data_IF_256023259180
#
_entry.id   IF_256023259180
#
_cell.length_a   1.000
_cell.length_b   1.000
_cell.length_c   1.000
_cell.angle_alpha   90.00
_cell.angle_beta   90.00
_cell.angle_gamma   90.00
#
_symmetry.space_group_name_H-M   'P 1'
#
loop_
_entity.id
_entity.type
_entity.pdbx_description
1 polymer ?
#
# COMPACT_ATOMS: atom_id res chain seq x y z
N UNK A 1 -6.37 19.42 -13.37
CA UNK A 1 -6.92 18.99 -12.00
C UNK A 1 -6.85 17.60 -11.70
N UNK A 2 -6.41 17.77 -10.47
CA UNK A 2 -5.84 15.75 -9.77
C UNK A 2 -7.47 14.87 -10.02
N UNK A 3 -7.54 13.61 -10.44
CA UNK A 3 -8.83 12.85 -10.43
C UNK A 3 -8.87 12.11 -8.80
N UNK A 4 -7.57 11.89 -8.47
CA UNK A 4 -7.70 11.51 -7.03
C UNK A 4 -7.43 12.60 -5.93
N UNK A 5 -7.54 12.81 -4.72
CA UNK A 5 -7.41 13.96 -4.22
C UNK A 5 -7.98 12.67 -2.17
N UNK A 6 -6.95 12.74 -1.65
CA UNK A 6 -7.42 12.75 -0.21
C UNK A 6 -6.25 13.46 1.03
N UNK A 7 -6.57 13.17 2.01
CA UNK A 7 -6.23 13.66 3.75
C UNK A 7 -4.48 13.17 3.57
N UNK A 8 -3.80 13.62 3.91
CA UNK A 8 -2.37 12.81 4.34
C UNK A 8 -2.17 12.12 5.54
N UNK A 9 -1.89 11.44 5.78
CA UNK A 9 -1.61 10.37 6.83
C UNK A 9 -0.53 10.41 6.88
N UNK A 10 0.57 10.35 8.02
CA UNK A 10 1.66 10.44 7.95
C UNK A 10 1.54 9.50 9.73
N UNK A 11 2.75 8.89 9.56
CA UNK A 11 2.80 7.73 11.30
C UNK A 11 1.23 7.83 12.34
N UNK A 12 0.06 6.94 11.14
CA UNK A 12 -1.12 6.86 11.97
C UNK A 12 -2.05 8.17 12.34
N UNK A 13 -1.57 9.53 12.02
CA UNK A 13 -2.22 10.87 12.06
C UNK A 13 -2.33 11.87 10.86
N UNK A 14 -3.23 13.08 11.21
CA UNK A 14 -3.41 13.87 9.85
C UNK A 14 -1.84 14.47 9.68
N UNK A 15 -1.25 14.78 8.62
CA UNK A 15 0.27 15.73 8.83
C UNK A 15 -0.91 16.84 8.02
N UNK A 16 -0.46 17.77 9.28
CA UNK A 16 -0.83 19.25 9.26
C UNK A 16 0.12 20.26 8.33
N UNK A 17 0.07 21.41 8.22
CA UNK A 17 0.69 22.66 7.66
C UNK A 17 0.84 23.53 9.08
N UNK A 18 1.84 24.64 8.68
CA UNK A 18 2.29 25.44 10.11
C UNK A 18 0.69 26.03 10.49
N UNK A 19 0.12 26.13 9.61
CA UNK A 19 -1.12 27.03 10.32
C UNK A 19 -2.22 25.74 10.78
N UNK A 20 -2.22 24.81 10.83
CA UNK A 20 -3.04 23.66 11.45
C UNK A 20 -3.86 23.35 10.63
N UNK A 21 -3.53 23.12 8.90
CA UNK A 21 -4.52 22.73 8.15
C UNK A 21 -4.40 21.59 7.50
N UNK A 22 -5.06 20.48 7.44
CA UNK A 22 -4.49 19.09 6.90
C UNK A 22 -4.18 19.22 5.48
N UNK A 23 -2.81 18.61 5.49
CA UNK A 23 -2.25 18.50 4.08
C UNK A 23 -3.09 17.69 3.00
N UNK A 24 -3.31 17.83 1.95
CA UNK A 24 -4.11 16.82 0.70
C UNK A 24 -2.50 16.24 0.15
N UNK A 25 -3.11 15.17 -0.18
CA UNK A 25 -2.31 14.31 -1.06
C UNK A 25 -3.25 13.92 -2.28
N UNK A 26 -2.31 14.07 -4.02
CA UNK A 26 -3.25 13.59 -5.18
C UNK A 26 -2.62 12.20 -6.26
N UNK A 27 -3.75 12.03 -6.50
CA UNK A 27 -3.57 11.11 -7.63
C UNK A 27 -2.54 9.50 -7.12
N UNK A 28 -1.26 9.43 -7.88
CA UNK A 28 -0.31 8.18 -7.92
C UNK A 28 -0.30 8.05 -5.77
N UNK A 29 -0.26 9.40 -5.36
CA UNK A 29 0.73 9.36 -4.15
C UNK A 29 -0.79 9.06 -3.18
N UNK A 30 -1.82 9.36 -3.75
CA UNK A 30 -3.37 8.64 -2.68
C UNK A 30 -3.62 7.33 -2.89
N UNK A 31 -3.60 7.27 -4.04
CA UNK A 31 -3.74 5.46 -4.39
C UNK A 31 -2.70 4.64 -3.35
N UNK A 32 -0.99 4.60 -3.48
CA UNK A 32 -0.19 4.69 -2.61
C UNK A 32 -0.80 4.45 -1.36
N UNK A 33 -1.12 5.65 -0.97
CA UNK A 33 -1.83 5.47 0.72
C UNK A 33 -2.76 4.30 0.97
N UNK A 34 -3.88 4.55 0.35
CA UNK A 34 -4.74 3.92 0.22
C UNK A 34 -4.34 1.79 0.10
N UNK A 35 -3.52 1.72 -0.67
CA UNK A 35 -3.09 0.73 -0.73
C UNK A 35 -1.82 -0.03 0.91
N UNK A 36 -1.79 0.82 1.08
CA UNK A 36 -0.82 0.50 2.25
C UNK A 36 -1.80 0.23 3.46
N UNK A 37 -2.72 1.34 3.80
CA UNK A 37 -3.81 1.34 4.68
C UNK A 37 -5.03 -0.17 4.18
N UNK A 38 -5.18 0.17 3.11
CA UNK A 38 -5.80 -1.39 3.11
C UNK A 38 -5.04 -2.72 3.55
N UNK A 39 -3.72 -3.00 3.05
CA UNK A 39 -2.62 -4.16 3.39
C UNK A 39 -3.14 -3.66 4.74
N UNK A 40 -2.65 -2.92 5.38
CA UNK A 40 -2.92 -2.74 7.18
C UNK A 40 -3.86 -3.36 7.67
N UNK A 41 -5.01 -3.12 7.19
CA UNK A 41 -6.60 -3.08 7.99
C UNK A 41 -6.66 -4.47 7.86
N UNK A 42 -6.16 -5.34 6.39
CA UNK A 42 -6.30 -6.59 6.37
C UNK A 42 -5.45 -7.40 7.60
N UNK A 43 -4.74 -6.92 8.09
CA UNK A 43 -4.25 -7.53 8.78
C UNK A 43 -3.45 -8.93 8.35
N UNK A 44 -3.16 -8.95 7.17
CA UNK A 44 -2.35 -9.99 6.49
C UNK A 44 -0.97 -9.75 7.16
N UNK A 45 -0.31 -8.59 7.22
CA UNK A 45 1.33 -8.25 7.53
C UNK A 45 1.86 -8.98 8.65
N UNK A 46 0.43 -8.98 10.08
CA UNK A 46 0.86 -9.28 10.99
C UNK A 46 1.43 -10.71 11.09
N UNK A 47 0.06 -11.19 10.06
CA UNK A 47 0.04 -12.65 9.94
C UNK A 47 1.28 -13.54 9.63
N UNK A 48 1.88 -12.66 8.50
CA UNK A 48 2.92 -12.82 7.49
C UNK A 48 4.11 -13.27 8.79
N UNK A 49 4.61 -12.13 9.62
CA UNK A 49 5.26 -11.39 10.68
C UNK A 49 5.81 -12.55 11.22
N UNK A 50 4.82 -13.53 11.60
CA UNK A 50 3.82 -14.14 12.80
C UNK A 50 4.55 -15.74 12.18
N UNK A 51 4.46 -15.90 11.14
CA UNK A 51 4.48 -17.13 10.04
C UNK A 51 5.88 -17.73 10.20
N UNK A 52 6.08 -18.69 10.40
CA UNK A 52 7.27 -19.62 10.40
C UNK A 52 7.18 -20.69 8.86
N UNK A 53 6.25 -21.20 8.62
CA UNK A 53 6.23 -21.69 7.55
C UNK A 53 6.47 -21.07 6.24
N UNK A 54 7.24 -21.74 5.59
CA UNK A 54 7.88 -20.81 4.18
C UNK A 54 6.61 -20.41 3.03
N UNK A 55 5.92 -22.03 3.42
CA UNK A 55 4.69 -21.87 2.48
C UNK A 55 3.48 -21.26 2.35
N UNK A 56 2.96 -21.14 3.81
CA UNK A 56 2.30 -20.16 4.38
C UNK A 56 2.74 -18.79 3.78
N UNK A 57 4.03 -18.77 4.52
CA UNK A 57 4.05 -17.34 4.25
C UNK A 57 4.31 -16.52 2.79
N UNK A 58 4.67 -17.00 2.00
CA UNK A 58 4.00 -17.56 0.10
C UNK A 58 2.63 -17.00 -0.05
N UNK A 59 2.08 -18.11 0.69
CA UNK A 59 0.48 -17.89 0.37
C UNK A 59 -0.27 -16.29 0.77
N UNK A 60 0.97 -16.41 2.14
CA UNK A 60 0.30 -15.14 2.64
C UNK A 60 0.61 -13.78 1.84
N UNK A 61 1.75 -13.59 1.82
CA UNK A 61 2.31 -12.74 0.09
C UNK A 61 1.35 -12.84 -1.05
N UNK A 62 0.79 -13.75 -1.42
CA UNK A 62 -0.21 -13.70 -2.38
C UNK A 62 -1.23 -13.59 -2.04
N UNK A 63 -2.06 -13.38 -1.17
CA UNK A 63 -3.41 -13.11 -0.72
C UNK A 63 -3.23 -12.06 -0.87
N UNK A 64 -1.91 -10.96 -0.11
CA UNK A 64 -2.33 -9.53 -0.30
C UNK A 64 -2.12 -9.10 -1.37
N UNK A 65 -1.04 -9.71 -2.60
CA UNK A 65 -1.07 -9.52 -3.77
C UNK A 65 -2.42 -9.49 -4.41
N UNK A 66 -3.02 -10.11 -4.60
CA UNK A 66 -4.53 -10.48 -4.82
C UNK A 66 -5.18 -9.13 -4.22
N UNK A 67 -5.35 -8.95 -3.09
CA UNK A 67 -6.18 -7.59 -2.33
C UNK A 67 -5.48 -6.49 -3.10
N UNK A 68 -4.28 -6.49 -3.40
CA UNK A 68 -3.75 -5.07 -3.66
C UNK A 68 -4.38 -4.99 -5.29
N UNK A 69 -4.60 -6.31 -6.32
CA UNK A 69 -5.36 -6.37 -7.55
C UNK A 69 -6.71 -5.84 -7.28
N UNK A 70 -7.34 -5.98 -6.22
CA UNK A 70 -9.00 -5.91 -6.20
C UNK A 70 -8.96 -4.33 -6.13
N UNK A 71 -8.33 -3.58 -6.18
CA UNK A 71 -8.40 -1.98 -6.56
C UNK A 71 -8.18 -1.68 -8.05
N UNK A 72 -9.18 -1.16 -8.71
CA UNK A 72 -10.00 -1.13 -10.03
C UNK A 72 -9.37 0.07 -10.59
N UNK A 73 -7.88 1.12 -9.91
CA UNK A 73 -7.28 1.84 -10.33
C UNK A 73 -5.72 1.27 -10.65
N UNK A 74 -5.58 0.20 -10.57
CA UNK A 74 -4.24 -0.52 -10.49
C UNK A 74 -4.65 -1.74 -12.07
N UNK A 75 -3.21 -1.60 -12.52
CA UNK A 75 -3.57 -3.01 -13.98
C UNK A 75 -3.29 -4.31 -12.66
N UNK A 76 -4.16 -5.14 -13.38
CA UNK A 76 -4.18 -6.54 -12.72
C UNK A 76 -3.00 -7.52 -12.98
N UNK A 77 -2.47 -8.28 -12.39
CA UNK A 77 -1.29 -9.25 -12.79
C UNK A 77 0.42 -8.10 -12.01
N UNK A 78 -0.42 -6.97 -12.06
CA UNK A 78 0.91 -5.84 -11.84
C UNK A 78 1.64 -6.06 -10.10
N UNK A 79 0.57 -6.50 -9.35
CA UNK A 79 0.61 -6.22 -7.76
C UNK A 79 1.89 -7.05 -7.73
N UNK A 80 3.11 -6.79 -6.83
CA UNK A 80 4.20 -7.40 -6.28
C UNK A 80 4.98 -7.35 -4.74
N UNK A 81 5.11 -8.24 -3.94
CA UNK A 81 5.03 -7.83 -2.68
C UNK A 81 6.56 -8.63 -2.21
N UNK A 82 7.71 -7.06 -2.20
CA UNK A 82 9.29 -8.32 -1.94
C UNK A 82 9.50 -8.27 -0.58
N UNK A 83 10.67 -8.73 0.37
CA UNK A 83 10.80 -8.71 1.45
C UNK A 83 12.10 -7.79 1.46
N UNK A 84 12.55 -6.85 1.86
CA UNK A 84 13.37 -5.38 1.79
C UNK A 84 14.31 -5.86 2.43
N UNK A 85 13.75 -6.08 4.16
CA UNK A 85 14.86 -6.41 5.22
C UNK A 85 13.92 -7.11 6.06
N UNK A 86 14.88 -7.31 7.75
CA UNK A 86 13.87 -8.63 8.26
C UNK A 86 12.27 -7.96 8.88
N UNK A 87 11.05 -7.80 8.32
CA UNK A 87 10.29 -7.18 8.79
C UNK A 87 9.41 -6.27 7.85
N UNK A 88 10.85 -5.48 6.78
CA UNK A 88 10.07 -4.79 6.07
C UNK A 88 10.12 -5.13 4.35
N UNK A 89 8.22 -4.37 3.75
CA UNK A 89 7.92 -5.23 2.40
C UNK A 89 8.09 -4.14 1.86
N UNK A 90 8.28 -4.36 0.12
CA UNK A 90 8.16 -3.37 -0.75
C UNK A 90 6.88 -3.77 -1.62
N UNK A 91 5.96 -3.22 -1.67
CA UNK A 91 4.92 -3.24 -2.42
C UNK A 91 4.88 -2.45 -3.56
N UNK A 92 5.17 -2.81 -5.24
CA UNK A 92 5.12 -2.31 -6.08
C UNK A 92 3.50 -2.96 -6.84
N UNK A 93 3.38 -2.02 -7.69
CA UNK A 93 2.08 -1.85 -8.95
C UNK A 93 2.22 -0.75 -9.71
N UNK A 94 1.32 -1.53 -11.04
CA UNK A 94 1.45 0.39 -12.17
C UNK A 94 -0.76 0.90 -11.68
N UNK A 95 -0.22 1.60 -11.92
CA UNK A 95 -1.44 2.73 -11.85
C UNK A 95 -1.83 1.99 -13.53
N UNK A 96 -3.20 2.56 -13.89
CA UNK A 96 -3.72 2.76 -15.10
C UNK A 96 -3.44 3.76 -15.40
N UNK A 97 -3.14 4.69 -14.93
CA UNK A 97 -3.00 6.12 -15.87
C UNK A 97 -1.92 6.95 -15.14
N UNK A 98 -1.50 6.13 -14.12
CA UNK A 98 -0.38 7.13 -12.97
C UNK A 98 1.41 6.77 -13.24
N UNK A 99 1.33 5.64 -13.48
CA UNK A 99 2.48 5.30 -13.64
C UNK A 99 2.93 3.61 -12.79
N UNK A 100 3.81 3.45 -11.94
CA UNK A 100 4.11 2.98 -10.88
C UNK A 100 4.06 3.30 -9.86
N UNK A 101 3.35 2.91 -8.60
CA UNK A 101 3.60 3.47 -7.24
C UNK A 101 4.46 1.75 -6.61
N UNK A 102 5.42 2.98 -5.55
CA UNK A 102 6.06 2.35 -4.98
C UNK A 102 5.27 2.34 -3.04
N UNK A 103 5.58 1.21 -2.01
CA UNK A 103 4.98 1.61 -0.62
C UNK A 103 6.32 0.78 0.13
N UNK A 104 6.51 1.28 0.76
CA UNK A 104 7.55 0.37 2.41
C UNK A 104 6.11 -0.16 3.09
N UNK A 105 6.41 -1.42 3.42
CA UNK A 105 5.18 -1.34 4.80
C UNK A 105 6.26 -2.01 5.70
#
# INVERSE_FOLDING_TARGET
>A
MSEYVDLLIVGNDLALDPSRQPRLIDDRACIAQDIAHMIRDSGLLVTLVAERDRLRQRDCIQQMELLVEDDVRLVPGTARITPQEPGTYLVTAKTLKFGSIEVSL
#
